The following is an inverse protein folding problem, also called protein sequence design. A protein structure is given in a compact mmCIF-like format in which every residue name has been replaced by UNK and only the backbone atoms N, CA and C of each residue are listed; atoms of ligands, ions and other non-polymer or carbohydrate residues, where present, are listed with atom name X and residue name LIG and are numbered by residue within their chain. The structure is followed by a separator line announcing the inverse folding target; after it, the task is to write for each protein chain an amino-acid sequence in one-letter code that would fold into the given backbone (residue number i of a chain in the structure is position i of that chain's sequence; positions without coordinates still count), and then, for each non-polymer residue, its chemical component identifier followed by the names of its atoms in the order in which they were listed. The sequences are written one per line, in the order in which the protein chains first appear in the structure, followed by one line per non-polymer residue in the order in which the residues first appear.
data_IF_966797549165
#
_entry.id   IF_966797549165
#
_cell.length_a   1.000
_cell.length_b   1.000
_cell.length_c   1.000
_cell.angle_alpha   90.00
_cell.angle_beta   90.00
_cell.angle_gamma   90.00
#
_symmetry.space_group_name_H-M   'P 1'
#
loop_
_entity.id
_entity.type
_entity.pdbx_description
1 polymer ?
#
# COMPACT_ATOMS: atom_id res chain seq x y z
N UNK A 1 7.14 16.45 9.08
CA UNK A 1 5.84 16.10 9.53
C UNK A 1 4.86 15.54 7.85
N UNK A 2 5.35 14.21 7.84
CA UNK A 2 4.11 13.66 6.30
C UNK A 2 3.01 13.61 7.11
N UNK A 3 2.25 14.26 5.96
CA UNK A 3 0.62 14.27 5.78
C UNK A 3 0.22 13.66 4.54
N UNK A 4 -1.50 12.89 4.89
CA UNK A 4 -1.86 12.52 4.12
C UNK A 4 -2.25 13.54 2.86
N UNK A 5 -3.10 14.69 3.32
CA UNK A 5 -3.17 15.54 2.39
C UNK A 5 -1.88 16.34 1.33
N UNK A 6 -0.81 15.46 1.69
CA UNK A 6 0.27 15.65 0.99
C UNK A 6 -0.22 14.83 -0.25
N UNK A 7 -0.34 14.05 -0.90
CA UNK A 7 -0.67 12.86 -1.65
C UNK A 7 -1.91 13.52 -2.51
N UNK A 8 -1.85 13.59 -3.47
CA UNK A 8 -2.86 13.90 -4.96
C UNK A 8 -3.84 13.01 -4.42
N UNK A 9 -4.93 13.96 -4.35
CA UNK A 9 -6.59 13.89 -4.65
C UNK A 9 -7.26 13.31 -3.09
N UNK A 10 -6.12 13.03 -2.29
CA UNK A 10 -6.42 12.14 -0.81
C UNK A 10 -7.36 12.63 -0.42
N UNK A 11 -7.30 13.62 -0.19
CA UNK A 11 -9.18 14.90 0.20
C UNK A 11 -9.94 14.24 -0.08
N UNK A 12 -10.38 14.66 -1.24
CA UNK A 12 -11.40 14.45 -2.64
C UNK A 12 -11.64 12.95 -2.53
N UNK A 13 -10.52 11.67 -2.77
CA UNK A 13 -10.93 10.39 -2.13
C UNK A 13 -11.23 10.03 -1.26
N UNK A 14 -10.86 10.47 -0.20
CA UNK A 14 -11.31 10.15 1.37
C UNK A 14 -12.34 10.39 1.67
N UNK A 15 -13.09 11.54 1.34
CA UNK A 15 -14.17 12.36 1.44
C UNK A 15 -15.20 11.30 0.64
N UNK A 16 -14.76 11.01 -0.78
CA UNK A 16 -15.75 10.19 -1.08
C UNK A 16 -15.81 8.62 -0.45
N UNK A 17 -15.17 7.93 0.09
CA UNK A 17 -15.12 6.90 0.71
C UNK A 17 -15.83 7.19 1.60
N UNK A 18 -15.75 7.80 2.39
CA UNK A 18 -16.58 8.51 3.63
C UNK A 18 -18.16 8.07 3.54
N UNK A 19 -18.33 8.99 2.28
CA UNK A 19 -19.87 9.32 1.66
C UNK A 19 -20.55 7.84 1.20
N UNK A 20 -19.42 7.26 0.47
CA UNK A 20 -19.95 5.82 0.02
C UNK A 20 -20.17 5.00 1.16
N UNK A 21 -19.52 4.70 2.23
CA UNK A 21 -19.61 4.39 3.66
C UNK A 21 -20.83 4.30 4.23
N UNK A 22 -21.46 5.90 4.20
CA UNK A 22 -22.20 6.41 4.80
C UNK A 22 -23.84 6.09 4.10
N UNK A 23 -23.37 5.75 3.06
CA UNK A 23 -24.32 5.70 1.90
C UNK A 23 -24.91 3.87 2.01
N UNK A 24 -23.74 3.01 2.35
CA UNK A 24 -24.41 1.48 2.64
C UNK A 24 -25.24 1.31 3.96
N UNK A 25 -24.87 2.26 4.88
CA UNK A 25 -25.31 2.47 6.25
C UNK A 25 -26.91 2.91 5.96
N UNK A 26 -27.00 3.66 5.26
CA UNK A 26 -28.57 4.46 4.69
C UNK A 26 -29.39 3.46 4.05
N UNK A 27 -28.75 2.63 2.98
CA UNK A 27 -28.97 1.41 2.46
C UNK A 27 -29.85 0.40 3.04
N UNK A 28 -28.94 -0.26 3.65
CA UNK A 28 -29.11 -1.12 4.65
C UNK A 28 -30.74 -0.66 5.45
N UNK A 29 -30.39 1.30 6.26
CA UNK A 29 -32.21 1.04 7.36
C UNK A 29 -33.06 1.24 6.37
N UNK A 30 -32.66 1.80 4.81
CA UNK A 30 -34.08 1.97 3.96
C UNK A 30 -34.69 0.99 3.16
N UNK A 31 -33.78 -0.62 2.97
CA UNK A 31 -34.34 -1.74 2.70
C UNK A 31 -35.71 -2.03 2.98
N UNK A 32 -36.60 -2.53 2.62
CA UNK A 32 -37.86 -3.38 3.09
C UNK A 32 -37.65 -4.37 2.78
N UNK A 33 -37.15 -5.41 1.84
CA UNK A 33 -37.06 -6.74 1.52
C UNK A 33 -35.78 -7.38 2.60
N UNK A 34 -36.17 -8.17 3.47
CA UNK A 34 -35.00 -8.51 4.42
C UNK A 34 -34.76 -9.84 4.09
N UNK A 35 -35.03 -10.61 2.68
CA UNK A 35 -34.15 -11.69 2.53
C UNK A 35 -32.59 -11.70 2.30
N UNK A 36 -31.86 -10.45 1.31
CA UNK A 36 -31.10 -9.88 1.54
C UNK A 36 -29.93 -9.81 2.56
N UNK A 37 -30.95 -9.22 4.01
CA UNK A 37 -30.32 -8.79 5.32
C UNK A 37 -29.16 -9.03 5.58
N UNK A 38 -28.74 -10.33 5.10
CA UNK A 38 -28.21 -11.66 5.82
C UNK A 38 -26.43 -11.29 5.42
N UNK A 39 -26.52 -10.91 3.87
CA UNK A 39 -25.47 -10.62 3.27
C UNK A 39 -24.94 -8.84 3.14
N UNK A 40 -25.81 -7.97 3.19
CA UNK A 40 -25.68 -6.82 3.82
C UNK A 40 -25.19 -6.53 5.23
N UNK A 41 -25.46 -7.35 6.22
CA UNK A 41 -24.87 -6.80 7.17
C UNK A 41 -23.32 -7.73 7.57
N UNK A 42 -23.22 -9.00 6.79
CA UNK A 42 -22.02 -9.39 6.48
C UNK A 42 -20.86 -8.54 5.95
N UNK A 43 -21.36 -7.60 4.73
CA UNK A 43 -20.82 -6.47 4.01
C UNK A 43 -20.49 -5.64 4.93
N UNK A 44 -21.18 -5.04 5.75
CA UNK A 44 -20.85 -4.15 6.91
C UNK A 44 -19.84 -4.69 7.39
N UNK A 45 -19.83 -6.25 8.38
CA UNK A 45 -19.47 -6.43 9.33
C UNK A 45 -17.47 -6.01 8.71
N UNK A 46 -17.82 -7.00 7.43
CA UNK A 46 -16.15 -6.89 7.00
C UNK A 46 -15.78 -5.63 5.97
N UNK A 47 -16.62 -4.91 5.96
CA UNK A 47 -16.17 -3.45 5.65
C UNK A 47 -15.53 -2.10 6.62
N UNK A 48 -16.20 -2.63 8.08
CA UNK A 48 -15.85 -2.41 9.48
C UNK A 48 -14.38 -2.85 9.51
N UNK A 49 -13.61 -4.03 9.25
CA UNK A 49 -12.72 -4.54 9.72
C UNK A 49 -11.43 -3.51 8.52
N UNK A 50 -12.15 -3.58 7.69
CA UNK A 50 -10.82 -2.78 6.44
C UNK A 50 -10.81 -1.25 7.21
N UNK A 51 -11.69 -0.57 7.21
CA UNK A 51 -11.83 0.89 7.37
C UNK A 51 -11.54 1.21 8.83
N UNK A 52 -11.37 0.24 9.73
CA UNK A 52 -10.44 0.18 10.99
C UNK A 52 -9.36 0.18 10.79
N UNK A 53 -8.45 -0.65 10.08
CA UNK A 53 -7.06 -0.81 9.90
C UNK A 53 -6.79 0.45 8.87
N UNK A 54 -7.64 1.01 7.43
CA UNK A 54 -7.25 2.13 6.99
C UNK A 54 -7.22 3.63 8.05
N UNK A 55 -8.14 3.64 9.12
CA UNK A 55 -8.45 4.45 9.67
C UNK A 55 -6.82 4.53 10.88
N UNK A 56 -6.46 3.75 11.08
CA UNK A 56 -5.48 3.57 12.16
C UNK A 56 -4.21 3.85 11.58
N UNK A 57 -4.09 3.25 10.21
CA UNK A 57 -3.08 4.03 9.36
C UNK A 57 -2.98 5.57 9.36
N UNK A 58 -4.04 5.85 9.45
CA UNK A 58 -4.22 7.02 9.09
C UNK A 58 -3.69 8.22 10.26
N UNK A 59 -4.06 7.41 11.52
CA UNK A 59 -3.58 7.78 12.97
C UNK A 59 -2.68 8.11 13.43
N UNK A 60 -1.58 7.76 12.76
CA UNK A 60 -0.47 7.57 13.67
C UNK A 60 0.25 8.78 13.03
N UNK A 61 0.13 9.96 14.10
CA UNK A 61 0.69 11.12 13.44
C UNK A 61 2.30 11.00 14.03
N UNK A 62 2.86 10.44 14.87
CA UNK A 62 3.68 10.85 15.42
C UNK A 62 4.36 9.47 16.60
N UNK A 63 5.71 9.24 16.53
CA UNK A 63 6.23 8.10 17.44
C UNK A 63 7.02 8.69 18.42
N UNK A 64 7.38 8.56 19.59
CA UNK A 64 8.17 8.82 20.55
C UNK A 64 8.70 7.68 20.49
N UNK A 65 10.36 7.87 20.15
CA UNK A 65 11.80 6.79 20.47
C UNK A 65 12.23 6.94 21.71
N UNK A 66 12.24 5.94 22.35
CA UNK A 66 13.00 6.31 23.90
C UNK A 66 14.63 6.71 24.27
N UNK A 67 14.60 7.45 24.12
CA UNK A 67 16.35 8.03 24.34
C UNK A 67 17.33 7.15 25.10
N UNK A 68 16.68 6.34 25.89
CA UNK A 68 17.55 5.52 26.72
C UNK A 68 18.68 4.24 25.96
N UNK A 69 17.98 4.09 24.44
CA UNK A 69 18.43 3.27 23.29
C UNK A 69 19.47 3.75 22.48
N UNK A 70 19.29 4.82 21.86
CA UNK A 70 20.26 5.81 21.13
C UNK A 70 20.25 6.92 21.26
N UNK A 71 21.51 7.43 20.80
CA UNK A 71 22.01 9.34 20.77
C UNK A 71 20.96 10.20 19.98
N UNK A 72 20.79 9.55 18.65
CA UNK A 72 20.51 10.33 17.53
C UNK A 72 19.30 9.72 17.11
N UNK A 73 18.13 10.36 17.53
CA UNK A 73 16.49 10.14 17.44
C UNK A 73 15.69 11.55 16.99
N UNK A 74 16.40 12.04 15.91
CA UNK A 74 15.47 13.01 15.96
C UNK A 74 16.25 13.14 13.52
N UNK A 75 14.92 13.80 13.67
CA UNK A 75 15.00 13.71 11.33
C UNK A 75 14.60 12.64 10.71
N UNK A 76 15.46 12.47 9.95
CA UNK A 76 15.32 11.35 9.15
C UNK A 76 14.73 9.59 9.71
N UNK A 77 15.40 9.66 10.81
CA UNK A 77 15.38 8.36 11.50
C UNK A 77 13.60 8.16 11.86
N UNK A 78 13.77 9.40 12.66
CA UNK A 78 12.05 9.12 13.20
C UNK A 78 10.98 9.36 11.86
N UNK A 79 11.00 9.95 11.09
CA UNK A 79 10.19 10.10 9.95
C UNK A 79 9.87 8.58 9.35
N UNK A 80 11.09 8.08 9.19
CA UNK A 80 11.38 6.81 8.46
C UNK A 80 11.24 5.81 9.48
N UNK A 81 10.69 5.17 9.98
CA UNK A 81 9.90 4.65 11.21
C UNK A 81 8.62 4.94 11.30
N UNK A 82 8.05 6.38 11.37
CA UNK A 82 7.06 7.09 11.54
C UNK A 82 5.90 6.21 9.87
N UNK A 83 6.67 6.40 8.90
CA UNK A 83 5.96 6.06 7.60
C UNK A 83 6.34 4.10 7.19
N UNK A 84 7.11 3.66 8.10
CA UNK A 84 7.51 2.17 8.31
C UNK A 84 5.81 1.43 9.02
N UNK A 85 5.86 2.40 10.47
CA UNK A 85 4.29 2.16 10.79
C UNK A 85 3.07 2.21 10.49
N UNK A 86 2.69 3.09 9.56
CA UNK A 86 1.77 4.32 8.98
C UNK A 86 1.32 2.79 7.63
N UNK A 87 2.51 2.57 6.81
CA UNK A 87 3.12 1.80 6.04
C UNK A 87 2.31 0.22 5.80
N UNK A 88 2.91 -0.17 7.15
CA UNK A 88 2.20 -1.40 7.75
C UNK A 88 1.18 -1.71 8.17
N UNK A 89 0.93 -0.87 8.18
CA UNK A 89 -0.83 -0.82 9.04
C UNK A 89 -1.95 -0.12 7.76
N UNK A 90 -1.19 0.21 6.60
CA UNK A 90 -1.78 0.80 5.58
C UNK A 90 -2.13 -0.86 4.61
N UNK A 91 -0.57 -1.65 4.60
CA UNK A 91 -0.50 -3.09 4.35
C UNK A 91 -1.78 -4.09 4.87
N UNK A 92 -1.71 -4.15 6.04
CA UNK A 92 -2.65 -4.82 6.36
C UNK A 92 -4.39 -4.31 6.22
N UNK A 93 -4.20 -2.78 6.06
CA UNK A 93 -5.95 -2.60 5.42
C UNK A 93 -6.21 -2.98 4.02
N UNK A 94 -4.82 -2.65 2.94
CA UNK A 94 -4.85 -3.94 1.71
C UNK A 94 -5.35 -5.45 1.85
N UNK A 95 -4.57 -5.57 2.50
CA UNK A 95 -4.91 -7.34 2.85
C UNK A 95 -6.50 -7.83 3.49
N UNK A 96 -6.78 -6.79 3.76
CA UNK A 96 -8.37 -6.62 4.72
C UNK A 96 -9.70 -6.29 3.67
N UNK A 97 -8.88 -5.91 2.58
CA UNK A 97 -9.55 -5.25 1.34
C UNK A 97 -9.67 -6.92 0.27
N UNK A 98 -8.64 -7.55 0.30
CA UNK A 98 -8.44 -8.04 -1.14
C UNK A 98 -9.12 -9.63 0.39
N UNK A 99 -9.58 -9.54 0.93
CA UNK A 99 -10.41 -10.70 1.83
C UNK A 99 -11.57 -10.38 1.57
N UNK A 100 -12.01 -9.45 1.67
CA UNK A 100 -13.36 -8.42 1.48
C UNK A 100 -13.99 -8.69 -0.12
N UNK A 101 -12.75 -8.35 -1.21
CA UNK A 101 -13.00 -8.68 -2.10
C UNK A 101 -13.20 -10.23 -2.55
N UNK A 102 -12.27 -11.14 -1.97
CA UNK A 102 -12.59 -12.86 -2.32
C UNK A 102 -13.50 -12.99 -1.78
N UNK A 103 -14.77 -12.79 -0.66
CA UNK A 103 -15.80 -12.72 -0.06
C UNK A 103 -16.85 -12.69 -0.54
N UNK A 104 -16.97 -11.34 -1.14
CA UNK A 104 -18.25 -10.74 -2.11
C UNK A 104 -18.12 -11.62 -3.61
N UNK A 105 -16.87 -12.10 -4.24
CA UNK A 105 -16.68 -12.15 -5.25
C UNK A 105 -16.40 -13.59 -5.21
N UNK A 106 -17.12 -14.58 -6.36
CA UNK A 106 -17.20 -16.00 -7.01
C UNK A 106 -15.67 -16.26 -7.19
N UNK A 107 -14.67 -15.87 -7.67
CA UNK A 107 -13.21 -15.96 -7.86
C UNK A 107 -12.32 -15.75 -6.88
N UNK A 108 -11.84 -16.47 -6.27
CA UNK A 108 -10.97 -16.53 -5.50
C UNK A 108 -9.35 -16.27 -5.90
N UNK A 109 -8.86 -15.16 -5.94
CA UNK A 109 -7.71 -14.42 -6.12
C UNK A 109 -6.63 -14.43 -4.54
N UNK A 110 -5.97 -15.37 -4.35
CA UNK A 110 -4.72 -16.07 -3.74
C UNK A 110 -3.94 -15.42 -3.51
N UNK A 111 -3.38 -14.61 -4.81
CA UNK A 111 -2.03 -13.65 -4.54
C UNK A 111 -2.59 -12.68 -4.36
N UNK A 112 -2.59 -12.03 -2.80
CA UNK A 112 -2.50 -10.33 -2.79
C UNK A 112 -1.44 -9.41 -3.70
N UNK A 113 -0.56 -9.73 -4.06
CA UNK A 113 0.17 -9.17 -5.06
C UNK A 113 -0.26 -8.74 -6.57
N UNK A 114 -0.71 -10.00 -7.12
CA UNK A 114 -1.46 -10.09 -8.67
C UNK A 114 -2.78 -9.92 -8.82
N UNK A 115 -3.66 -9.45 -7.65
CA UNK A 115 -4.95 -9.57 -7.40
C UNK A 115 -4.86 -8.19 -7.99
N UNK A 116 -4.06 -7.01 -8.36
CA UNK A 116 -4.44 -5.54 -9.05
C UNK A 116 -3.68 -5.72 -10.53
N UNK A 117 -3.65 -6.81 -10.79
CA UNK A 117 -2.55 -6.98 -12.32
C UNK A 117 -3.96 -6.82 -13.43
N UNK A 118 -3.49 -6.09 -14.39
CA UNK A 118 -4.36 -6.77 -15.66
C UNK A 118 -4.84 -7.24 -16.28
N UNK A 119 -4.15 -8.69 -15.46
CA UNK A 119 -5.08 -10.09 -16.31
C UNK A 119 -5.66 -10.53 -15.42
N UNK A 120 -5.63 -9.89 -14.21
CA UNK A 120 -6.74 -10.52 -13.20
C UNK A 120 -7.67 -9.68 -12.46
N UNK A 121 -7.45 -8.45 -12.44
CA UNK A 121 -8.40 -7.21 -12.29
C UNK A 121 -8.64 -6.23 -13.21
N UNK A 122 -9.04 -6.12 -14.25
CA UNK A 122 -8.62 -5.38 -15.41
C UNK A 122 -9.90 -4.11 -15.18
N UNK A 123 -10.74 -4.48 -14.39
CA UNK A 123 -12.06 -3.19 -14.15
C UNK A 123 -11.34 -2.70 -12.95
N UNK A 124 -10.16 -2.81 -11.74
CA UNK A 124 -9.86 -2.37 -11.11
C UNK A 124 -8.87 -1.69 -11.34
N UNK A 125 -8.06 -2.67 -12.17
CA UNK A 125 -6.65 -2.05 -12.72
C UNK A 125 -6.95 -0.58 -13.08
N UNK A 126 -7.81 -0.44 -14.36
CA UNK A 126 -8.30 0.68 -15.14
C UNK A 126 -8.68 1.87 -14.40
N UNK A 127 -9.09 1.27 -13.19
CA UNK A 127 -9.21 3.32 -13.01
C UNK A 127 -8.52 4.28 -12.71
N UNK A 128 -8.93 5.09 -13.37
CA UNK A 128 -7.95 6.21 -14.17
C UNK A 128 -6.95 6.48 -12.69
N UNK A 129 -7.28 6.88 -11.00
CA UNK A 129 -6.75 7.64 -10.08
C UNK A 129 -5.25 6.41 -10.10
N UNK A 130 -6.18 5.04 -9.99
CA UNK A 130 -4.65 4.46 -9.93
C UNK A 130 -3.84 4.42 -10.85
N UNK A 131 -4.23 4.49 -12.11
CA UNK A 131 -3.17 4.34 -13.02
C UNK A 131 -2.33 5.43 -13.20
N UNK A 132 -3.29 7.03 -13.12
CA UNK A 132 -2.00 7.75 -12.31
C UNK A 132 -1.07 7.71 -11.21
N UNK A 133 -1.61 7.20 -9.94
CA UNK A 133 -0.91 6.34 -8.79
C UNK A 133 0.44 6.21 -9.29
N UNK A 134 0.55 4.95 -10.21
CA UNK A 134 1.25 4.35 -11.10
C UNK A 134 2.09 4.94 -11.51
N UNK A 135 1.66 5.43 -12.53
CA UNK A 135 2.43 6.41 -13.77
C UNK A 135 3.66 8.03 -12.56
N UNK A 136 2.74 8.23 -11.68
CA UNK A 136 3.30 8.92 -10.50
C UNK A 136 4.71 8.13 -9.48
N UNK A 137 3.90 7.55 -9.43
CA UNK A 137 5.07 6.17 -8.63
C UNK A 137 6.44 5.83 -9.00
N UNK A 138 6.44 5.93 -10.82
CA UNK A 138 7.59 5.47 -11.33
C UNK A 138 8.27 7.18 -11.87
N UNK A 139 7.78 7.70 -11.66
CA UNK A 139 7.94 9.42 -12.01
C UNK A 139 8.73 9.95 -10.16
N UNK A 140 8.31 9.55 -9.12
CA UNK A 140 8.64 9.90 -7.96
C UNK A 140 9.94 8.63 -7.30
N UNK A 141 9.68 7.69 -8.14
CA UNK A 141 11.05 7.20 -7.41
C UNK A 141 12.38 7.24 -8.56
N UNK A 142 12.23 7.64 -9.97
CA UNK A 142 13.28 8.02 -10.67
C UNK A 142 13.42 10.03 -10.00
N UNK A 143 12.94 10.68 -9.95
CA UNK A 143 12.76 11.68 -8.90
C UNK A 143 14.05 11.43 -7.85
N UNK A 144 13.75 10.26 -7.20
CA UNK A 144 14.08 10.30 -5.38
C UNK A 144 15.47 9.52 -5.65
N UNK A 145 15.76 8.36 -6.60
CA UNK A 145 17.15 7.55 -7.21
C UNK A 145 17.67 8.41 -8.48
N UNK A 146 17.73 9.47 -8.97
CA UNK A 146 18.10 10.03 -9.56
C UNK A 146 19.53 10.18 -9.68
N UNK A 147 20.03 9.49 -8.80
CA UNK A 147 22.07 9.49 -8.75
C UNK A 147 22.03 8.48 -9.30
N UNK A 148 23.40 7.66 -9.86
CA UNK A 148 24.08 6.04 -9.87
C UNK A 148 24.20 5.73 -8.69
N UNK A 149 24.67 6.76 -7.79
CA UNK A 149 24.84 6.16 -5.98
C UNK A 149 23.37 5.77 -5.39
N UNK A 150 22.75 6.38 -5.20
CA UNK A 150 21.15 6.00 -5.16
C UNK A 150 20.82 4.98 -5.63
N UNK A 151 20.74 4.59 -6.97
CA UNK A 151 20.68 3.63 -8.12
C UNK A 151 21.20 2.19 -7.09
N UNK A 152 22.48 2.17 -6.97
CA UNK A 152 22.64 1.40 -6.08
C UNK A 152 22.50 0.96 -4.97
N UNK A 153 22.36 1.82 -4.19
CA UNK A 153 22.05 1.65 -2.75
C UNK A 153 20.46 0.77 -2.90
N UNK A 154 19.36 1.43 -4.05
CA UNK A 154 18.02 0.96 -3.73
C UNK A 154 18.67 -0.79 -4.68
N UNK A 155 19.24 -0.68 -5.68
CA UNK A 155 19.42 -2.45 -5.78
C UNK A 155 19.69 -3.28 -4.58
N UNK A 156 20.77 -2.57 -4.20
CA UNK A 156 21.50 -3.34 -2.99
C UNK A 156 20.38 -3.47 -1.97
N UNK A 157 19.54 -2.76 -1.51
CA UNK A 157 18.39 -2.87 -0.84
C UNK A 157 17.53 -4.22 -1.34
N UNK A 158 17.06 -3.74 -2.74
CA UNK A 158 16.15 -5.25 -3.45
C UNK A 158 17.14 -6.49 -3.02
N UNK A 159 18.32 -6.81 -3.00
CA UNK A 159 19.53 -8.06 -2.77
C UNK A 159 18.79 -7.79 -1.79
N UNK A 160 18.78 -7.76 -0.95
CA UNK A 160 18.79 -8.00 0.54
C UNK A 160 17.28 -8.54 0.84
N UNK A 161 16.35 -7.79 0.09
CA UNK A 161 15.19 -8.23 0.11
C UNK A 161 14.66 -9.45 -0.50
N UNK A 162 15.92 -9.97 -1.66
CA UNK A 162 15.44 -11.21 -2.07
C UNK A 162 16.21 -12.16 -0.95
N UNK A 163 17.20 -12.09 -0.73
CA UNK A 163 17.57 -12.89 0.63
C UNK A 163 16.97 -13.22 1.25
N UNK A 164 15.84 -12.38 2.08
CA UNK A 164 15.01 -13.04 3.11
C UNK A 164 13.76 -13.29 2.67
N UNK A 165 13.28 -13.02 0.73
CA UNK A 165 11.92 -13.82 0.26
C UNK A 165 11.81 -15.00 0.19
N UNK A 166 10.51 -15.95 0.22
CA UNK A 166 9.99 -16.92 -0.12
C UNK A 166 10.36 -17.33 -1.70
N UNK A 167 10.59 -18.21 -2.00
CA UNK A 167 10.80 -18.90 -3.66
C UNK A 167 10.01 -17.48 -4.56
N UNK A 168 8.44 -17.46 -4.19
CA UNK A 168 8.03 -17.01 -5.22
C UNK A 168 7.83 -15.57 -5.24
N UNK A 169 8.58 -14.98 -4.09
CA UNK A 169 8.82 -13.61 -3.71
C UNK A 169 10.18 -13.08 -4.78
N UNK A 170 10.98 -13.38 -4.16
CA UNK A 170 12.20 -13.62 -4.84
C UNK A 170 12.02 -13.84 -5.66
N UNK A 171 11.71 -14.65 -6.97
CA UNK A 171 11.57 -14.45 -8.44
C UNK A 171 10.53 -13.04 -8.77
N UNK A 172 9.87 -12.48 -8.38
CA UNK A 172 8.97 -10.94 -8.64
C UNK A 172 10.63 -9.76 -8.54
N UNK A 173 11.20 -10.48 -6.78
CA UNK A 173 12.17 -8.92 -6.68
C UNK A 173 13.20 -9.27 -7.66
N UNK A 174 13.74 -10.56 -8.47
CA UNK A 174 14.78 -10.77 -9.34
C UNK A 174 14.29 -9.97 -10.16
N UNK A 175 12.73 -9.95 -10.78
CA UNK A 175 12.58 -9.17 -12.19
C UNK A 175 12.09 -7.44 -11.72
N UNK A 176 12.23 -6.77 -10.65
CA UNK A 176 12.06 -5.48 -10.46
C UNK A 176 14.23 -5.32 -10.07
N UNK A 177 14.85 -5.92 -10.09
CA UNK A 177 16.06 -5.65 -9.47
C UNK A 177 16.75 -5.43 -11.05
N UNK A 178 16.08 -6.32 -12.01
CA UNK A 178 16.46 -5.79 -13.52
C UNK A 178 16.07 -4.52 -13.75
N UNK A 179 15.13 -3.70 -13.59
CA UNK A 179 14.71 -2.93 -13.91
C UNK A 179 15.32 -1.86 -13.37
N UNK A 180 16.44 -1.70 -12.48
CA UNK A 180 17.47 -0.76 -11.63
C UNK A 180 18.05 -0.80 -12.85
N UNK A 181 18.43 -0.08 -13.64
CA UNK A 181 19.32 0.20 -14.51
C UNK A 181 20.49 1.55 -13.85
N UNK A 182 21.34 1.25 -12.87
CA UNK A 182 22.38 1.56 -12.02
C UNK A 182 23.28 3.02 -13.08
N UNK A 183 23.83 2.96 -14.15
CA UNK A 183 24.04 3.93 -15.12
C UNK A 183 23.18 5.11 -15.61
N UNK A 184 21.64 4.39 -15.72
CA UNK A 184 20.82 5.76 -16.49
C UNK A 184 19.52 6.05 -15.31
N UNK A 185 18.82 5.15 -15.52
CA UNK A 185 16.99 5.12 -14.30
C UNK A 185 16.56 3.81 -14.05
N UNK A 186 15.27 3.74 -13.23
CA UNK A 186 14.89 3.07 -12.94
C UNK A 186 13.63 3.29 -13.98
N UNK A 187 14.01 1.73 -14.62
CA UNK A 187 12.19 1.39 -15.71
C UNK A 187 10.96 1.13 -15.02
N UNK A 188 10.11 1.93 -15.94
CA UNK A 188 8.73 1.52 -15.40
C UNK A 188 8.49 0.50 -14.32
N UNK A 189 8.25 0.16 -13.30
CA UNK A 189 7.63 -0.90 -12.43
C UNK A 189 6.20 -0.92 -12.79
N UNK A 190 5.65 -2.35 -13.33
CA UNK A 190 3.83 -2.24 -12.92
C UNK A 190 3.46 -2.52 -11.76
N UNK A 191 2.26 -2.15 -11.59
CA UNK A 191 1.86 -2.74 -10.63
C UNK A 191 1.94 -3.71 -9.03
N UNK A 192 2.62 -4.98 -10.67
CA UNK A 192 2.88 -6.12 -10.04
C UNK A 192 3.85 -5.98 -8.82
N UNK A 193 4.93 -5.00 -9.56
CA UNK A 193 6.39 -5.08 -8.90
C UNK A 193 6.48 -4.19 -8.17
N UNK A 194 5.30 -3.12 -8.25
CA UNK A 194 5.05 -2.46 -6.85
C UNK A 194 4.60 -3.29 -5.67
N UNK A 195 3.51 -3.54 -6.02
CA UNK A 195 3.11 -4.35 -4.40
C UNK A 195 3.75 -5.71 -4.26
N UNK A 196 4.71 -6.46 -4.80
CA UNK A 196 5.95 -7.23 -4.90
C UNK A 196 6.79 -6.53 -3.65
N UNK A 197 7.34 -5.12 -4.16
CA UNK A 197 8.16 -4.27 -3.23
C UNK A 197 7.45 -3.87 -2.03
N UNK A 198 6.46 -3.72 -2.17
CA UNK A 198 5.60 -2.98 -0.57
C UNK A 198 5.59 -4.41 0.30
N UNK A 199 4.83 -5.71 -0.46
CA UNK A 199 4.72 -7.02 0.57
C UNK A 199 6.58 -7.60 1.03
N UNK A 200 7.65 -7.15 0.28
CA UNK A 200 8.64 -7.27 0.72
C UNK A 200 9.24 -6.19 1.78
N UNK A 201 9.26 -5.33 1.94
CA UNK A 201 9.49 -4.19 2.94
C UNK A 201 9.12 -4.33 4.06
N UNK A 202 7.65 -4.45 3.82
CA UNK A 202 6.72 -5.18 4.55
C UNK A 202 6.91 -5.91 5.94
N UNK A 203 7.46 -7.46 5.05
CA UNK A 203 7.65 -8.50 5.22
C UNK A 203 9.26 -8.39 6.28
N UNK A 204 9.97 -7.82 5.82
CA UNK A 204 11.32 -7.55 6.29
C UNK A 204 11.36 -6.66 7.62
N UNK A 205 10.27 -5.58 7.83
CA UNK A 205 9.80 -5.03 8.87
C UNK A 205 9.33 -6.20 10.01
N UNK A 206 8.01 -6.82 9.81
CA UNK A 206 7.73 -7.97 10.58
C UNK A 206 8.54 -8.55 10.57
N UNK A 207 8.98 -9.25 10.67
CA UNK A 207 9.66 -10.86 10.70
C UNK A 207 11.21 -10.12 11.40
N UNK A 208 11.70 -8.90 10.88
CA UNK A 208 13.02 -8.99 11.10
C UNK A 208 13.38 -7.84 11.90
N UNK A 209 12.18 -7.18 12.32
CA UNK A 209 12.17 -6.18 13.51
C UNK A 209 12.31 -4.56 12.24
N UNK A 210 12.52 -3.61 13.36
CA UNK A 210 12.88 -2.07 13.35
C UNK A 210 14.19 -1.93 12.40
N UNK A 211 15.39 -2.67 12.95
CA UNK A 211 16.85 -2.30 12.93
C UNK A 211 17.68 -3.25 11.56
N UNK A 212 16.82 -3.76 11.04
CA UNK A 212 17.75 -4.72 10.57
C UNK A 212 17.19 -4.96 8.92
N UNK A 213 17.85 -3.75 7.57
CA UNK A 213 19.61 -3.69 7.28
C UNK A 213 18.82 -2.70 6.33
N UNK A 214 18.97 -1.56 7.08
CA UNK A 214 19.42 -0.87 6.14
C UNK A 214 21.00 -1.46 5.37
N UNK A 215 21.21 -1.58 4.16
CA UNK A 215 22.80 -2.04 3.88
C UNK A 215 23.50 -0.78 4.34
N UNK A 216 24.72 -0.89 5.12
CA UNK A 216 25.82 0.47 5.39
C UNK A 216 25.81 1.22 4.21
N UNK A 217 25.21 0.73 2.74
CA UNK A 217 24.93 1.82 2.08
C UNK A 217 23.31 2.66 1.82
N UNK A 218 22.62 1.77 2.02
CA UNK A 218 20.61 2.82 2.46
C UNK A 218 20.23 2.73 3.29
N UNK A 219 20.68 4.29 3.36
CA UNK A 219 20.38 5.18 4.75
C UNK A 219 19.05 5.24 5.16
N UNK A 220 18.73 5.70 6.44
CA UNK A 220 16.95 6.06 6.99
C UNK A 220 16.20 7.02 5.91
N UNK A 221 17.29 8.13 5.08
CA UNK A 221 16.93 8.96 4.36
C UNK A 221 16.50 8.51 2.68
N UNK A 222 16.79 7.47 2.51
CA UNK A 222 16.60 6.76 0.91
C UNK A 222 15.57 6.00 1.40
N UNK A 223 15.37 5.41 2.65
CA UNK A 223 14.62 4.42 2.75
C UNK A 223 13.18 4.76 3.65
N UNK A 224 13.31 6.12 4.00
CA UNK A 224 11.92 6.92 4.19
C UNK A 224 11.54 7.28 1.94
N UNK A 225 12.38 7.90 1.70
CA UNK A 225 12.05 8.50 0.23
C UNK A 225 10.95 6.80 -0.22
N UNK A 226 11.86 5.83 -0.37
CA UNK A 226 11.11 4.68 -1.29
C UNK A 226 9.63 4.24 -0.53
N UNK A 227 9.79 4.24 0.90
CA UNK A 227 8.38 3.94 1.89
C UNK A 227 7.41 5.04 1.15
N UNK A 228 7.95 6.34 1.33
CA UNK A 228 6.93 7.36 0.92
C UNK A 228 6.07 7.05 -0.40
N UNK A 229 6.99 6.90 -1.29
CA UNK A 229 6.77 6.10 -2.60
C UNK A 229 5.39 5.15 -2.84
N UNK A 230 5.66 3.89 -1.90
CA UNK A 230 4.78 3.03 -1.48
C UNK A 230 3.94 3.19 -1.16
N UNK A 231 3.82 4.05 0.15
CA UNK A 231 2.58 4.57 0.49
C UNK A 231 1.63 5.05 0.06
N UNK A 232 2.33 6.21 -0.65
CA UNK A 232 1.34 6.78 -1.40
C UNK A 232 0.41 6.78 -2.66
N UNK A 233 1.01 5.26 -3.13
CA UNK A 233 0.57 4.55 -4.46
C UNK A 233 -0.46 3.26 -3.33
N UNK A 234 0.12 2.68 -2.20
CA UNK A 234 -0.93 1.97 -1.66
C UNK A 234 -2.21 2.63 -1.12
N UNK A 235 -2.35 3.70 -0.75
CA UNK A 235 -3.27 4.33 -0.58
C UNK A 235 -4.16 4.53 -1.38
N UNK A 236 -3.92 5.49 -2.71
CA UNK A 236 -4.65 5.50 -3.62
C UNK A 236 -5.46 4.18 -3.98
N UNK A 237 -4.72 2.76 -3.79
CA UNK A 237 -5.17 1.55 -4.22
C UNK A 237 -6.16 1.62 -3.29
N UNK A 238 -5.84 1.51 -2.13
CA UNK A 238 -6.84 1.06 -0.82
C UNK A 238 -7.86 1.86 -1.09
N UNK A 239 -7.88 3.02 -1.26
CA UNK A 239 -9.08 3.96 -1.23
C UNK A 239 -9.70 3.40 -2.41
N UNK A 240 -9.40 3.93 -3.31
CA UNK A 240 -9.88 3.35 -4.91
C UNK A 240 -10.79 1.88 -5.45
N UNK A 241 -9.71 1.52 -4.79
CA UNK A 241 -10.77 -0.32 -4.53
C UNK A 241 -12.14 -0.11 -4.25
N UNK A 242 -11.97 0.09 -2.78
CA UNK A 242 -12.88 0.14 -1.64
C UNK A 242 -13.98 0.89 -2.49
N UNK A 243 -13.60 2.28 -3.00
CA UNK A 243 -14.52 2.94 -3.29
C UNK A 243 -15.51 2.35 -4.43
N UNK A 244 -14.99 1.90 -5.32
CA UNK A 244 -15.11 0.88 -6.51
C UNK A 244 -16.33 -0.52 -6.03
N UNK A 245 -15.61 -1.18 -5.22
CA UNK A 245 -16.52 -2.15 -4.76
C UNK A 245 -17.86 -1.85 -4.04
N UNK A 246 -17.84 -0.43 -3.19
CA UNK A 246 -19.15 -0.28 -3.06
C UNK A 246 -19.77 0.56 -3.96
N UNK A 247 -19.23 1.06 -5.38
CA UNK A 247 -20.33 1.78 -6.03
C UNK A 247 -20.84 0.25 -6.64
N UNK A 248 -19.83 -0.75 -7.27
CA UNK A 248 -20.50 -2.20 -7.75
C UNK A 248 -21.44 -2.87 -7.06
N UNK A 249 -21.49 -2.65 -5.80
CA UNK A 249 -22.21 -3.35 -4.66
C UNK A 249 -23.70 -2.68 -4.68
N UNK A 250 -23.42 -1.22 -3.91
CA UNK A 250 -24.89 -0.55 -3.95
C UNK A 250 -25.51 -0.88 -5.18
N UNK A 251 -24.79 -0.55 -6.25
CA UNK A 251 -25.78 -0.63 -8.00
C UNK A 251 -26.39 -1.96 -8.44
N UNK A 252 -26.25 -2.85 -7.36
CA UNK A 252 -26.58 -4.09 -7.59
C UNK A 252 -27.90 -4.58 -6.48
N UNK A 253 -28.59 -3.28 -5.81
CA UNK A 253 -29.41 -3.03 -4.88
C UNK A 253 -30.34 -1.69 -4.80
#
# INVERSE_FOLDING_TARGET
MYRESEIPYFTILFERYQNLYTEIENTILTQRDFSNLIDLDNIRSQFNFFDIKLRLAFAIYEINLSQEYMQQKVGELRLCHLMLYKFNDLWFAYEAFVKLYNNLNTTSIQSKVIWLSLRTNLDYFNQQEIQNAILRANIELNLKFNTSEKRQHLHNYIQYCISEASNSQSNRLNRIIGKINIPDNVDDLEITDWLSLSYAVRNNFVHNGETTVTTPEFDYSEKKDLIIVLYELLVIISLKSTQKMIEDKINEY
#
